data_IF_328501617771
#
_entry.id   IF_328501617771
#
_cell.length_a   1.000
_cell.length_b   1.000
_cell.length_c   1.000
_cell.angle_alpha   90.00
_cell.angle_beta   90.00
_cell.angle_gamma   90.00
#
_symmetry.space_group_name_H-M   'P 1'
#
loop_
_entity.id
_entity.type
_entity.pdbx_description
1 polymer ?
#
# COMPACT_ATOMS: atom_id res chain seq x y z
N UNK A 1 4.94 18.43 30.30
CA UNK A 1 4.28 18.10 29.02
C UNK A 1 4.03 16.63 27.95
N UNK A 2 4.75 15.24 28.88
CA UNK A 2 4.98 14.07 27.99
C UNK A 2 3.87 13.54 28.46
N UNK A 3 3.42 13.04 29.96
CA UNK A 3 2.04 11.83 29.95
C UNK A 3 0.72 12.19 29.75
N UNK A 4 0.71 13.88 29.32
CA UNK A 4 -0.79 13.80 28.76
C UNK A 4 -0.87 13.17 27.02
N UNK A 5 0.19 13.50 26.58
CA UNK A 5 0.53 13.43 25.26
C UNK A 5 0.38 11.35 24.73
N UNK A 6 1.15 10.99 26.03
CA UNK A 6 1.46 9.85 25.93
C UNK A 6 -0.22 8.74 26.61
N UNK A 7 -1.21 9.40 27.05
CA UNK A 7 -2.22 8.79 27.66
C UNK A 7 -3.58 8.79 26.47
N UNK A 8 -2.76 10.13 25.53
CA UNK A 8 -3.88 10.28 24.31
C UNK A 8 -3.70 9.44 22.87
N UNK A 9 -2.61 8.80 23.22
CA UNK A 9 -2.40 8.09 22.38
C UNK A 9 -2.77 6.75 22.46
N UNK A 10 -3.21 6.65 23.68
CA UNK A 10 -3.88 5.06 24.00
C UNK A 10 -5.78 5.07 23.99
N UNK A 11 -6.43 6.46 23.64
CA UNK A 11 -7.90 6.62 23.62
C UNK A 11 -8.08 6.88 22.23
N UNK A 12 -7.24 7.64 21.23
CA UNK A 12 -7.05 8.35 20.31
C UNK A 12 -7.96 6.96 19.24
N UNK A 13 -8.58 7.55 18.31
CA UNK A 13 -9.39 6.56 17.30
C UNK A 13 -8.45 5.86 16.67
N UNK A 14 -6.81 5.96 16.42
CA UNK A 14 -5.96 5.08 15.83
C UNK A 14 -5.20 4.44 16.94
N UNK A 15 -5.72 4.41 17.92
CA UNK A 15 -4.76 3.36 19.04
C UNK A 15 -4.91 2.21 18.80
N UNK A 16 -4.06 1.32 18.80
CA UNK A 16 -3.62 0.13 19.03
C UNK A 16 -5.04 -0.76 20.33
N UNK A 17 -5.27 0.04 21.12
CA UNK A 17 -6.14 -0.60 21.89
C UNK A 17 -7.79 -0.50 21.32
N UNK A 18 -8.31 0.48 20.49
CA UNK A 18 -9.11 0.87 20.18
C UNK A 18 -9.65 -0.67 18.99
N UNK A 19 -8.27 -0.30 18.09
CA UNK A 19 -8.36 -1.28 17.11
C UNK A 19 -8.46 -2.67 17.48
N UNK A 20 -7.72 -2.95 18.67
CA UNK A 20 -8.06 -4.48 19.34
C UNK A 20 -8.93 -4.64 19.91
N UNK A 21 -9.63 -3.54 20.52
CA UNK A 21 -10.95 -3.93 21.22
C UNK A 21 -12.15 -4.01 19.93
N UNK A 22 -11.96 -3.21 18.97
CA UNK A 22 -13.26 -2.56 17.66
C UNK A 22 -12.80 -4.84 16.96
N UNK A 23 -11.54 -5.20 16.92
CA UNK A 23 -11.42 -6.45 16.21
C UNK A 23 -12.33 -7.59 17.06
N UNK A 24 -11.62 -7.62 18.34
CA UNK A 24 -12.65 -8.61 19.10
C UNK A 24 -14.19 -8.55 18.73
N UNK A 25 -14.52 -7.16 19.28
CA UNK A 25 -15.94 -7.44 19.02
C UNK A 25 -16.53 -7.30 17.56
N UNK A 26 -15.86 -7.78 16.84
CA UNK A 26 -16.43 -7.24 15.22
C UNK A 26 -16.29 -9.02 15.10
N UNK A 27 -15.41 -9.59 15.39
CA UNK A 27 -15.47 -11.16 15.77
C UNK A 27 -14.56 -11.85 13.98
N UNK A 28 -13.73 -10.89 14.21
CA UNK A 28 -12.79 -10.92 12.90
C UNK A 28 -11.66 -12.33 13.06
N UNK A 29 -12.18 -12.83 11.59
CA UNK A 29 -10.96 -14.59 11.90
C UNK A 29 -9.45 -13.57 11.05
N UNK A 30 -8.53 -13.87 11.23
CA UNK A 30 -7.32 -14.41 10.76
C UNK A 30 -7.54 -14.66 9.06
N UNK A 31 -6.78 -14.00 8.23
CA UNK A 31 -7.26 -15.40 6.96
C UNK A 31 -5.38 -15.45 6.45
N UNK A 32 -4.96 -14.39 6.60
CA UNK A 32 -3.12 -14.61 6.28
C UNK A 32 -2.35 -13.40 6.60
N UNK A 33 -1.47 -13.25 6.28
CA UNK A 33 -0.33 -12.40 6.17
C UNK A 33 0.48 -12.17 4.81
N UNK A 34 0.91 -11.14 4.57
CA UNK A 34 1.83 -10.44 3.33
C UNK A 34 3.24 -10.35 3.62
N UNK A 35 4.12 -10.40 2.60
CA UNK A 35 5.15 -10.48 2.48
C UNK A 35 5.90 -8.84 3.47
N UNK A 36 4.97 -8.13 3.21
CA UNK A 36 5.23 -6.62 3.97
C UNK A 36 5.00 -6.90 5.53
N UNK A 37 4.33 -7.85 6.05
CA UNK A 37 3.48 -8.07 7.41
C UNK A 37 2.17 -7.39 7.86
N UNK A 38 1.76 -6.97 6.50
CA UNK A 38 0.55 -6.86 6.70
C UNK A 38 -0.51 -7.89 7.11
N UNK A 39 -1.65 -7.83 8.12
CA UNK A 39 -2.56 -8.76 8.20
C UNK A 39 -3.83 -8.48 7.57
N UNK A 40 -4.38 -9.61 7.15
CA UNK A 40 -5.83 -9.74 6.76
C UNK A 40 -6.95 -10.43 7.76
N UNK A 41 -7.73 -9.80 7.67
CA UNK A 41 -8.71 -10.39 8.36
C UNK A 41 -10.19 -10.33 7.89
N UNK A 42 -11.13 -11.15 8.00
CA UNK A 42 -12.84 -11.25 7.40
C UNK A 42 -13.85 -11.48 8.87
N UNK A 43 -14.82 -10.74 8.77
CA UNK A 43 -15.52 -10.74 9.87
C UNK A 43 -16.81 -10.68 8.80
N UNK A 44 -17.73 -10.86 9.73
CA UNK A 44 -19.36 -11.26 9.93
C UNK A 44 -20.09 -9.97 8.81
N UNK A 45 -20.73 -10.28 7.92
CA UNK A 45 -21.53 -8.51 7.41
C UNK A 45 -22.39 -8.06 8.43
N UNK A 46 -21.94 -6.30 8.11
CA UNK A 46 -22.66 -5.47 8.96
C UNK A 46 -23.96 -5.33 8.81
N UNK A 47 -24.74 -5.26 9.74
CA UNK A 47 -26.35 -5.14 9.38
C UNK A 47 -26.87 -4.14 8.37
N UNK A 48 -27.33 -4.65 7.29
CA UNK A 48 -27.83 -4.22 6.08
C UNK A 48 -26.98 -4.51 4.99
N UNK A 49 -26.18 -5.62 5.24
CA UNK A 49 -24.59 -5.33 3.97
C UNK A 49 -24.86 -7.36 3.93
N UNK A 50 -25.01 -7.67 2.71
CA UNK A 50 -24.73 -9.50 2.61
C UNK A 50 -23.36 -9.81 2.23
N UNK A 51 -22.11 -9.00 2.21
CA UNK A 51 -20.97 -9.51 2.46
C UNK A 51 -19.92 -9.40 3.17
N UNK A 52 -19.37 -10.35 3.43
CA UNK A 52 -18.41 -10.14 4.86
C UNK A 52 -17.65 -9.14 4.81
N UNK A 53 -17.30 -8.66 5.72
CA UNK A 53 -16.08 -7.61 5.80
C UNK A 53 -14.61 -8.07 6.01
N UNK A 54 -13.75 -7.60 5.01
CA UNK A 54 -12.29 -7.85 4.48
C UNK A 54 -11.65 -6.58 5.18
N UNK A 55 -10.49 -6.77 5.63
CA UNK A 55 -9.99 -5.75 6.75
C UNK A 55 -8.73 -6.15 6.95
N UNK A 56 -7.65 -5.00 6.77
CA UNK A 56 -6.19 -4.98 6.49
C UNK A 56 -5.57 -4.23 7.81
N UNK A 57 -4.84 -4.76 8.89
CA UNK A 57 -3.95 -3.93 9.78
C UNK A 57 -2.46 -4.08 9.23
N UNK A 58 -2.66 -2.83 9.04
CA UNK A 58 -1.27 -2.47 8.02
C UNK A 58 0.06 -2.49 9.48
N UNK A 59 1.21 -3.13 8.94
CA UNK A 59 2.89 -2.75 9.32
C UNK A 59 3.37 -1.20 9.65
N UNK A 60 2.80 -0.61 10.42
CA UNK A 60 3.78 0.54 10.80
C UNK A 60 2.24 1.64 10.22
N UNK A 61 2.48 2.46 9.74
CA UNK A 61 1.95 4.05 9.64
C UNK A 61 0.77 3.21 8.65
N UNK A 62 -0.34 3.46 8.62
CA UNK A 62 -2.01 3.00 7.79
C UNK A 62 -1.35 4.19 6.47
N UNK A 63 -1.48 3.24 5.23
CA UNK A 63 -1.53 3.68 3.94
C UNK A 63 -1.99 2.59 3.06
N UNK A 64 -2.95 3.27 2.24
CA UNK A 64 -3.74 2.25 1.61
C UNK A 64 -3.07 1.44 0.34
N UNK A 65 -2.09 2.13 0.02
CA UNK A 65 -1.37 1.54 -1.45
C UNK A 65 0.14 0.81 -1.03
N UNK A 66 -0.17 0.32 0.21
CA UNK A 66 0.85 -0.65 1.12
C UNK A 66 0.76 -2.19 1.24
N UNK A 67 -1.08 -2.22 0.36
CA UNK A 67 -1.46 -3.26 0.12
C UNK A 67 -1.06 -4.22 -1.11
N UNK A 68 0.01 -5.69 -1.48
CA UNK A 68 0.26 -5.86 -2.46
C UNK A 68 -1.02 -6.34 -3.28
N UNK A 69 -0.55 -6.31 -4.53
CA UNK A 69 -1.80 -6.91 -5.71
C UNK A 69 -2.78 -7.85 -5.81
N UNK A 70 -1.74 -8.57 -5.15
CA UNK A 70 -1.97 -10.51 -4.71
C UNK A 70 -3.27 -10.19 -3.84
N UNK A 71 -2.85 -9.43 -2.75
CA UNK A 71 -4.28 -8.81 -1.68
C UNK A 71 -4.96 -8.05 -2.10
N UNK A 72 -5.01 -7.39 -2.77
CA UNK A 72 -5.64 -6.04 -3.45
C UNK A 72 -7.48 -6.68 -3.50
N UNK A 73 -6.84 -7.49 -5.08
CA UNK A 73 -8.23 -8.49 -5.31
C UNK A 73 -9.28 -9.11 -4.42
N UNK A 74 -8.41 -9.62 -2.93
CA UNK A 74 -9.27 -10.64 -2.14
C UNK A 74 -9.88 -9.11 -1.24
N UNK A 75 -8.95 -8.06 -0.94
CA UNK A 75 -9.54 -7.04 0.19
C UNK A 75 -10.61 -6.37 -0.72
N UNK A 76 -10.61 -6.01 -2.24
CA UNK A 76 -11.63 -5.52 -2.65
C UNK A 76 -13.08 -6.42 -2.88
N UNK A 77 -12.83 -7.69 -3.04
CA UNK A 77 -13.92 -8.42 -3.25
C UNK A 77 -14.13 -8.58 -4.92
N UNK A 78 -12.91 -8.43 -5.43
CA UNK A 78 -13.12 -8.75 -6.78
C UNK A 78 -12.48 -10.17 -7.07
N UNK A 79 -11.71 -10.85 -6.12
CA UNK A 79 -11.82 -12.84 -5.70
C UNK A 79 -12.02 -13.14 -4.55
N UNK A 80 -12.37 -14.31 -4.62
CA UNK A 80 -12.45 -14.90 -3.16
C UNK A 80 -11.03 -15.53 -3.05
N UNK A 81 -10.45 -16.03 -3.79
CA UNK A 81 -8.86 -16.46 -3.63
C UNK A 81 -7.92 -15.64 -2.83
N UNK A 82 -7.53 -15.98 -1.94
CA UNK A 82 -6.36 -14.88 -1.36
C UNK A 82 -5.07 -16.09 -1.21
N UNK A 83 -4.24 -15.28 -1.61
CA UNK A 83 -2.60 -15.93 -1.61
C UNK A 83 -2.03 -16.56 -0.51
N UNK A 84 -2.64 -17.87 -0.52
CA UNK A 84 -2.34 -18.90 0.57
C UNK A 84 -0.76 -19.28 0.41
N UNK A 85 -0.04 -19.67 1.38
CA UNK A 85 1.26 -20.70 0.90
C UNK A 85 1.22 -21.73 0.64
N UNK A 86 0.24 -23.09 0.44
CA UNK A 86 -0.14 -23.76 0.27
C UNK A 86 0.35 -23.98 -1.32
N UNK A 87 1.70 -24.90 -1.56
CA UNK A 87 2.33 -25.07 -2.62
C UNK A 87 1.55 -24.79 -4.06
N UNK A 88 0.05 -25.21 -4.65
CA UNK A 88 0.05 -25.43 -5.39
C UNK A 88 -0.83 -23.88 -6.02
N UNK A 89 -0.67 -23.06 -5.73
CA UNK A 89 -0.88 -21.43 -6.04
C UNK A 89 0.61 -21.22 -6.55
N UNK A 90 0.61 -21.47 -8.01
CA UNK A 90 1.70 -20.99 -8.45
C UNK A 90 1.29 -19.28 -8.14
N UNK A 91 2.67 -18.60 -7.48
CA UNK A 91 3.05 -17.35 -7.57
C UNK A 91 2.43 -16.26 -8.50
N UNK A 92 1.14 -15.61 -8.41
CA UNK A 92 0.36 -14.97 -9.69
C UNK A 92 1.40 -14.34 -10.63
N UNK A 93 2.58 -14.23 -10.08
CA UNK A 93 3.83 -13.11 -10.44
C UNK A 93 4.20 -13.95 -11.95
N UNK A 94 4.50 -13.09 -12.67
CA UNK A 94 5.50 -13.05 -14.05
C UNK A 94 6.93 -12.63 -13.74
N UNK A 95 7.78 -13.37 -14.79
CA UNK A 95 9.41 -12.96 -14.39
C UNK A 95 9.68 -11.73 -14.65
N UNK A 96 8.86 -10.54 -15.91
CA UNK A 96 8.70 -9.47 -16.00
C UNK A 96 8.16 -8.68 -15.05
N UNK A 97 7.71 -8.83 -13.83
CA UNK A 97 7.23 -7.99 -12.52
C UNK A 97 7.87 -7.44 -11.82
N UNK A 98 8.13 -6.00 -11.66
CA UNK A 98 9.01 -5.97 -10.73
C UNK A 98 8.49 -5.90 -9.50
N UNK A 99 9.43 -5.96 -8.17
CA UNK A 99 8.84 -6.36 -7.06
C UNK A 99 8.07 -5.12 -6.61
N UNK A 100 7.03 -5.26 -5.58
CA UNK A 100 5.94 -4.11 -5.61
C UNK A 100 6.29 -3.27 -4.32
N UNK A 101 6.04 -1.73 -5.04
CA UNK A 101 6.67 -0.59 -3.64
C UNK A 101 5.09 0.07 -3.61
N UNK A 102 4.90 0.61 -2.82
CA UNK A 102 4.03 1.36 -2.07
C UNK A 102 4.05 2.46 -2.84
N UNK A 103 3.07 3.69 -2.84
CA UNK A 103 2.95 5.33 -3.31
C UNK A 103 4.12 5.65 -2.86
N UNK A 104 5.07 6.20 -3.30
CA UNK A 104 5.93 7.54 -2.91
C UNK A 104 5.76 9.02 -2.95
N UNK A 105 4.51 8.78 -3.71
CA UNK A 105 4.31 10.56 -3.91
C UNK A 105 4.40 11.11 -2.38
N UNK A 106 4.72 12.79 -2.42
CA UNK A 106 5.15 14.03 -1.29
C UNK A 106 6.06 13.09 -0.79
N UNK A 107 6.84 12.23 -0.95
CA UNK A 107 8.03 11.90 -0.40
C UNK A 107 9.50 12.29 -1.66
N UNK A 108 10.45 12.26 -1.01
CA UNK A 108 11.68 12.50 -2.01
C UNK A 108 12.00 11.32 -2.51
N UNK A 109 11.45 10.33 -2.32
CA UNK A 109 11.10 9.13 -3.75
C UNK A 109 10.81 9.17 -4.85
N UNK A 110 9.16 10.19 -4.61
CA UNK A 110 8.28 10.53 -5.50
C UNK A 110 8.90 10.54 -6.62
N UNK A 111 7.73 10.11 -7.94
CA UNK A 111 8.50 9.52 -9.47
C UNK A 111 8.36 10.88 -9.57
N UNK A 112 9.41 11.44 -10.55
CA UNK A 112 9.87 12.63 -11.25
C UNK A 112 10.44 12.25 -12.73
N UNK A 113 9.06 12.99 -13.60
CA UNK A 113 9.12 12.82 -15.01
C UNK A 113 10.52 13.01 -15.65
N UNK A 114 11.28 12.71 -16.58
CA UNK A 114 12.34 13.39 -17.57
C UNK A 114 12.23 14.91 -17.68
N UNK A 115 13.28 15.64 -17.75
CA UNK A 115 13.06 17.25 -17.37
C UNK A 115 12.65 18.12 -16.52
N UNK A 116 12.58 16.88 -15.42
CA UNK A 116 11.84 17.90 -14.25
C UNK A 116 12.98 18.19 -13.42
N UNK A 117 12.87 19.35 -12.92
CA UNK A 117 13.75 20.43 -12.67
C UNK A 117 14.77 19.84 -11.26
N UNK A 118 14.21 19.24 -10.43
CA UNK A 118 14.47 18.53 -9.03
C UNK A 118 15.32 17.28 -9.65
N UNK A 119 15.26 17.03 -11.12
CA UNK A 119 16.01 15.69 -11.68
C UNK A 119 16.96 15.96 -12.37
N UNK A 120 17.58 17.32 -12.39
CA UNK A 120 18.70 18.29 -13.22
C UNK A 120 17.84 18.40 -14.75
N UNK A 121 16.55 18.92 -14.76
CA UNK A 121 16.15 19.37 -15.77
C UNK A 121 16.29 18.88 -17.38
N UNK A 122 17.09 17.83 -17.48
CA UNK A 122 17.50 16.92 -19.06
C UNK A 122 16.00 16.03 -19.27
N UNK A 123 15.52 15.99 -20.39
CA UNK A 123 15.02 15.50 -20.97
C UNK A 123 15.15 14.46 -22.28
N UNK A 124 14.50 14.03 -22.59
CA UNK A 124 14.79 13.24 -23.81
C UNK A 124 14.76 14.48 -25.33
N UNK A 125 16.02 13.96 -26.23
CA UNK A 125 16.20 14.25 -27.24
C UNK A 125 14.85 14.23 -28.15
N UNK A 126 14.32 15.48 -28.69
CA UNK A 126 12.99 15.21 -30.09
C UNK A 126 13.84 15.37 -31.25
N UNK A 127 13.20 15.07 -32.64
CA UNK A 127 13.96 15.56 -33.97
C UNK A 127 13.49 17.08 -33.80
N UNK A 128 12.88 17.88 -32.99
CA UNK A 128 13.10 19.21 -34.08
C UNK A 128 13.80 20.14 -32.52
N UNK A 129 14.79 19.13 -32.05
CA UNK A 129 15.42 19.94 -30.77
C UNK A 129 16.46 20.79 -31.81
N UNK A 130 16.69 22.02 -31.23
CA UNK A 130 17.69 23.09 -32.02
C UNK A 130 19.06 22.64 -31.92
N UNK A 131 20.08 23.13 -32.96
CA UNK A 131 21.36 22.35 -32.10
C UNK A 131 22.32 23.95 -32.42
N UNK A 132 22.30 25.01 -31.71
CA UNK A 132 22.82 26.34 -31.61
C UNK A 132 24.09 25.94 -32.40
N UNK A 133 24.48 26.92 -33.75
CA UNK A 133 25.74 26.84 -33.99
C UNK A 133 26.90 27.82 -33.10
N UNK A 134 27.94 27.40 -32.95
CA UNK A 134 29.04 27.74 -32.00
C UNK A 134 30.07 28.15 -32.97
N UNK A 135 30.77 29.89 -32.94
CA UNK A 135 31.22 30.13 -33.53
C UNK A 135 32.77 29.67 -33.55
N UNK A 136 33.88 29.33 -34.61
CA UNK A 136 35.16 29.46 -34.19
C UNK A 136 35.35 30.41 -33.78
N UNK A 137 37.13 30.38 -32.99
CA UNK A 137 37.81 31.75 -32.27
C UNK A 137 38.41 32.36 -33.67
#
# INVERSE_FOLDING_TARGET
MGIIKSLCSILGVLSPVHFKTWKIMSGSKFVGQDIFGNKYYEARPRKGYTRTRRTVDYNGAPEASKVPPEWHGWLHHQSDVFPSLEEDQKSFRRPWQKPYSANKTGTDEAYMPPGHQLKGGQRDKASGDYEAWTPPQ
#
